data_IF_034778463099
#
_entry.id   IF_034778463099
#
_cell.length_a   1.000
_cell.length_b   1.000
_cell.length_c   1.000
_cell.angle_alpha   90.00
_cell.angle_beta   90.00
_cell.angle_gamma   90.00
#
_symmetry.space_group_name_H-M   'P 1'
#
loop_
_entity.id
_entity.type
_entity.pdbx_description
1 polymer ?
#
# COMPACT_ATOMS: atom_id res chain seq x y z
N UNK A 1 -16.73 14.46 -23.96
CA UNK A 1 -17.51 13.32 -24.14
C UNK A 1 -18.55 12.41 -23.33
N UNK A 2 -19.76 12.31 -24.18
CA UNK A 2 -20.82 11.63 -23.88
C UNK A 2 -20.77 10.03 -23.96
N UNK A 3 -20.79 9.08 -23.25
CA UNK A 3 -20.99 8.01 -23.22
C UNK A 3 -22.24 7.42 -23.55
N UNK A 4 -23.05 7.35 -24.67
CA UNK A 4 -23.95 5.85 -24.33
C UNK A 4 -24.05 4.53 -24.27
N UNK A 5 -24.22 4.19 -23.14
CA UNK A 5 -23.97 2.84 -22.80
C UNK A 5 -25.22 1.95 -21.87
N UNK A 6 -25.54 0.77 -21.22
CA UNK A 6 -26.34 0.00 -20.91
C UNK A 6 -25.43 -0.24 -19.95
N UNK A 7 -24.08 -0.09 -19.87
CA UNK A 7 -23.03 -0.37 -19.05
C UNK A 7 -22.95 0.24 -17.61
N UNK A 8 -23.13 -0.27 -16.63
CA UNK A 8 -22.40 0.74 -15.54
C UNK A 8 -20.87 2.01 -15.52
N UNK A 9 -21.16 3.09 -15.15
CA UNK A 9 -20.11 4.11 -15.28
C UNK A 9 -19.14 3.35 -14.48
N UNK A 10 -19.18 2.78 -13.65
CA UNK A 10 -17.46 2.46 -12.64
C UNK A 10 -17.31 1.41 -13.20
N UNK A 11 -18.26 0.67 -14.49
CA UNK A 11 -17.61 -0.66 -15.11
C UNK A 11 -16.54 0.13 -16.34
N UNK A 12 -17.08 1.26 -17.14
CA UNK A 12 -16.83 1.58 -18.60
C UNK A 12 -15.01 2.73 -17.55
N UNK A 13 -15.67 2.99 -16.37
CA UNK A 13 -14.56 4.15 -16.05
C UNK A 13 -14.32 3.88 -14.06
N UNK A 14 -13.14 2.36 -14.76
CA UNK A 14 -13.19 1.90 -13.22
C UNK A 14 -12.14 2.75 -12.37
N UNK A 15 -12.29 2.85 -11.26
CA UNK A 15 -11.62 3.84 -10.15
C UNK A 15 -10.02 4.11 -10.22
N UNK A 16 -9.67 5.24 -10.55
CA UNK A 16 -8.10 4.75 -10.87
C UNK A 16 -7.38 3.88 -9.25
N UNK A 17 -6.54 3.49 -9.23
CA UNK A 17 -6.21 2.39 -8.75
C UNK A 17 -5.27 3.20 -7.66
N UNK A 18 -5.17 3.26 -6.55
CA UNK A 18 -4.74 3.79 -5.30
C UNK A 18 -3.33 4.36 -5.70
N UNK A 19 -2.85 5.23 -5.47
CA UNK A 19 -1.46 5.58 -5.46
C UNK A 19 -0.75 4.40 -5.15
N UNK A 20 0.69 4.65 -6.16
CA UNK A 20 1.52 3.04 -6.08
C UNK A 20 2.59 3.25 -4.19
N UNK A 21 2.00 2.50 -3.53
CA UNK A 21 2.96 2.56 -2.14
C UNK A 21 4.26 2.82 -2.27
N UNK A 22 5.34 3.43 -1.48
CA UNK A 22 6.66 3.39 -1.81
C UNK A 22 7.09 2.40 -1.39
N UNK A 23 8.30 1.58 -1.86
CA UNK A 23 9.04 0.28 -1.65
C UNK A 23 9.97 0.99 -0.88
N UNK A 24 10.33 0.32 0.26
CA UNK A 24 11.24 0.68 1.02
C UNK A 24 12.45 -0.75 1.94
N UNK A 25 13.57 -0.66 1.63
CA UNK A 25 14.53 -1.72 1.84
C UNK A 25 14.33 -1.94 3.71
N UNK A 26 13.94 -2.82 4.31
CA UNK A 26 13.95 -3.44 5.46
C UNK A 26 15.47 -4.76 6.19
N UNK A 27 16.05 -5.15 7.01
CA UNK A 27 16.81 -6.09 7.07
C UNK A 27 16.52 -7.50 6.23
N UNK A 28 16.92 -7.40 5.50
CA UNK A 28 16.46 -8.96 4.81
C UNK A 28 15.27 -8.98 4.22
N UNK A 29 14.64 -7.73 4.05
CA UNK A 29 12.65 -7.74 3.76
C UNK A 29 12.84 -6.34 2.58
N UNK A 30 11.80 -6.30 2.25
CA UNK A 30 11.17 -5.44 1.97
C UNK A 30 9.77 -4.42 2.54
N UNK A 31 9.50 -3.23 2.55
CA UNK A 31 8.31 -3.09 3.15
C UNK A 31 7.73 -2.21 1.86
N UNK A 32 6.44 -2.17 1.75
CA UNK A 32 5.46 -1.56 1.51
C UNK A 32 4.88 -0.08 2.08
N UNK A 33 5.20 0.76 1.68
CA UNK A 33 4.57 2.32 2.61
C UNK A 33 3.54 2.90 2.20
N UNK A 34 2.30 3.37 2.30
CA UNK A 34 1.51 3.90 1.98
C UNK A 34 1.65 5.25 2.62
N UNK A 35 1.43 6.01 2.05
CA UNK A 35 1.25 7.77 2.52
C UNK A 35 0.10 8.45 3.03
N UNK A 36 -0.06 9.29 4.48
CA UNK A 36 -1.05 9.53 4.58
C UNK A 36 -0.86 11.09 5.57
N UNK A 37 -1.87 11.53 5.64
CA UNK A 37 -1.97 12.96 6.03
C UNK A 37 -0.68 13.20 7.18
N UNK A 38 -0.40 12.29 7.26
CA UNK A 38 0.31 12.23 9.14
C UNK A 38 2.02 11.48 8.79
N UNK A 39 2.29 11.32 7.29
CA UNK A 39 3.55 10.75 6.98
C UNK A 39 3.51 9.38 6.75
N UNK A 40 4.61 8.44 6.41
CA UNK A 40 4.31 7.03 5.50
C UNK A 40 4.02 5.87 7.29
N UNK A 41 2.90 4.87 6.43
CA UNK A 41 2.31 3.89 7.34
C UNK A 41 3.04 2.52 6.14
N UNK A 42 2.81 1.27 7.47
CA UNK A 42 3.55 0.49 6.62
C UNK A 42 2.14 -0.06 5.92
N UNK A 43 2.04 -0.84 4.75
CA UNK A 43 1.20 -1.24 4.31
C UNK A 43 1.14 -2.81 4.08
N UNK A 44 2.37 -2.99 3.89
CA UNK A 44 2.63 -4.90 3.55
C UNK A 44 4.41 -4.72 4.08
N UNK A 45 4.55 -6.05 4.68
CA UNK A 45 5.98 -6.43 4.80
C UNK A 45 5.51 -8.04 4.23
N UNK A 46 7.08 -7.55 2.78
CA UNK A 46 7.71 -9.16 2.35
C UNK A 46 9.09 -9.31 2.98
N UNK A 47 9.19 -10.57 4.05
CA UNK A 47 10.42 -10.73 4.36
C UNK A 47 10.83 -11.83 5.19
N UNK A 48 11.84 -12.56 4.46
CA UNK A 48 12.03 -13.83 4.81
C UNK A 48 12.88 -14.06 6.54
N UNK A 49 12.35 -13.04 6.75
CA UNK A 49 12.24 -12.94 8.94
C UNK A 49 10.99 -13.14 9.28
N UNK A 50 10.66 -14.42 9.49
CA UNK A 50 9.72 -14.85 10.08
C UNK A 50 8.99 -13.71 11.75
N UNK A 51 10.04 -13.57 12.58
CA UNK A 51 10.24 -12.46 13.59
C UNK A 51 9.92 -11.06 13.21
N UNK A 52 10.45 -10.68 11.59
CA UNK A 52 9.54 -9.26 11.59
C UNK A 52 8.16 -9.42 11.32
N UNK A 53 7.91 -10.47 11.25
CA UNK A 53 6.27 -10.23 10.90
C UNK A 53 5.26 -10.19 12.57
N UNK A 54 6.08 -10.12 13.35
CA UNK A 54 5.90 -10.18 14.70
C UNK A 54 5.92 -8.85 15.36
N UNK A 55 7.24 -8.10 15.09
CA UNK A 55 7.65 -6.77 15.52
C UNK A 55 6.36 -5.68 14.87
N UNK A 56 6.01 -4.81 16.03
CA UNK A 56 5.15 -3.91 15.84
C UNK A 56 5.05 -3.10 15.14
N UNK A 57 6.44 -2.51 14.34
CA UNK A 57 7.11 -1.52 13.89
C UNK A 57 6.43 -1.81 12.30
N UNK A 58 6.59 -3.20 11.75
CA UNK A 58 6.00 -4.03 10.52
C UNK A 58 4.38 -4.26 10.17
N UNK A 59 3.82 -3.86 12.09
CA UNK A 59 2.25 -4.05 11.14
C UNK A 59 1.50 -3.10 10.39
N UNK A 60 1.10 -3.90 10.09
CA UNK A 60 -0.16 -2.50 8.73
C UNK A 60 -0.45 -1.54 9.62
N UNK A 61 -0.76 -0.61 9.20
CA UNK A 61 -0.98 0.69 9.57
C UNK A 61 -0.20 1.73 10.74
N UNK A 62 1.41 1.00 11.30
CA UNK A 62 2.05 1.75 11.95
C UNK A 62 3.01 2.35 11.39
N UNK A 63 3.86 3.35 12.02
CA UNK A 63 4.95 4.31 11.65
C UNK A 63 5.55 4.04 10.81
N UNK A 64 6.21 3.41 9.78
CA UNK A 64 7.81 3.48 9.00
C UNK A 64 8.98 4.17 9.61
N UNK A 65 9.98 3.29 10.52
CA UNK A 65 10.79 3.90 11.25
C UNK A 65 12.12 3.82 10.62
N UNK A 66 12.72 4.16 9.75
CA UNK A 66 13.84 3.19 8.96
C UNK A 66 14.89 2.67 10.29
#
# INVERSE_FOLDING_TARGET
>A
MMLYTVVPTPVVFPPQPPPAGQWRSCNGGMVLLRRTAQGQVVDRLVSTDPAQYLHPGFQPGSRFRP
#
